data_IF_591403371804
#
_entry.id   IF_591403371804
#
_cell.length_a   1.000
_cell.length_b   1.000
_cell.length_c   1.000
_cell.angle_alpha   90.00
_cell.angle_beta   90.00
_cell.angle_gamma   90.00
#
_symmetry.space_group_name_H-M   'P 1'
#
loop_
_entity.id
_entity.type
_entity.pdbx_description
1 polymer ?
2 water ?
#
# COMPACT_ATOMS: atom_id res chain seq x y z
N UNK A 4 13.62 -2.60 -5.53
CA UNK A 4 13.45 -3.51 -6.73
C UNK A 4 12.00 -3.61 -7.26
N UNK A 5 11.54 -4.85 -7.38
CA UNK A 5 10.21 -5.11 -7.86
C UNK A 5 9.40 -5.88 -6.82
N UNK A 6 10.02 -6.84 -6.13
CA UNK A 6 9.22 -7.80 -5.34
C UNK A 6 8.33 -7.11 -4.28
N UNK A 7 7.03 -7.45 -4.26
CA UNK A 7 6.08 -6.88 -3.28
C UNK A 7 4.97 -7.85 -2.93
N UNK A 8 4.39 -7.67 -1.74
CA UNK A 8 3.22 -8.47 -1.30
C UNK A 8 2.16 -7.63 -0.58
N UNK A 9 0.94 -8.12 -0.57
CA UNK A 9 -0.02 -7.49 0.29
C UNK A 9 -0.28 -8.41 1.48
N UNK A 10 -0.47 -7.79 2.65
CA UNK A 10 -0.75 -8.49 3.88
C UNK A 10 -2.04 -7.98 4.52
N UNK A 11 -3.01 -8.87 4.65
CA UNK A 11 -4.27 -8.62 5.38
C UNK A 11 -4.17 -8.71 6.89
N UNK A 12 -4.26 -7.58 7.58
CA UNK A 12 -4.60 -7.62 9.01
C UNK A 12 -6.12 -7.40 9.12
N UNK A 13 -6.84 -8.46 9.44
CA UNK A 13 -8.28 -8.39 9.37
C UNK A 13 -8.62 -7.97 7.95
N UNK A 14 -9.43 -6.92 7.86
CA UNK A 14 -10.00 -6.46 6.58
C UNK A 14 -9.12 -5.38 5.95
N UNK A 15 -8.24 -4.81 6.77
CA UNK A 15 -7.28 -3.80 6.34
C UNK A 15 -6.08 -4.49 5.69
N UNK A 16 -5.65 -4.00 4.54
CA UNK A 16 -4.69 -4.70 3.72
C UNK A 16 -3.50 -3.81 3.41
N UNK A 17 -2.31 -4.36 3.46
CA UNK A 17 -1.15 -3.48 3.43
C UNK A 17 -0.05 -3.93 2.46
N UNK A 18 0.32 -3.03 1.55
CA UNK A 18 1.34 -3.33 0.55
C UNK A 18 2.71 -3.08 1.12
N UNK A 19 3.52 -4.14 1.07
CA UNK A 19 4.88 -4.14 1.55
C UNK A 19 5.79 -4.45 0.40
N UNK A 20 6.78 -3.56 0.19
CA UNK A 20 7.89 -3.72 -0.76
C UNK A 20 8.92 -4.67 -0.18
N UNK A 21 9.38 -5.64 -0.97
CA UNK A 21 10.33 -6.64 -0.45
C UNK A 21 11.66 -6.64 -1.19
N UNK A 22 11.89 -5.54 -1.92
CA UNK A 22 12.92 -5.39 -2.96
C UNK A 22 13.26 -6.68 -3.70
N UNK A 23 14.38 -7.24 -3.25
CA UNK A 23 14.85 -8.59 -3.53
C UNK A 23 13.79 -9.75 -3.64
N UNK A 24 13.04 -9.98 -2.56
CA UNK A 24 12.22 -11.20 -2.43
C UNK A 24 12.91 -12.24 -1.57
N UNK A 25 14.20 -11.98 -1.27
CA UNK A 25 15.14 -12.90 -0.57
C UNK A 25 15.07 -12.81 0.97
N UNK A 26 14.34 -11.81 1.44
CA UNK A 26 13.91 -11.64 2.84
C UNK A 26 13.14 -12.83 3.52
N UNK A 27 13.55 -13.17 4.75
CA UNK A 27 12.87 -14.18 5.58
C UNK A 27 11.46 -13.81 6.09
N UNK A 28 10.57 -14.79 6.18
CA UNK A 28 9.21 -14.51 6.68
C UNK A 28 9.17 -13.58 7.93
N UNK A 29 9.95 -13.87 8.98
CA UNK A 29 10.00 -12.98 10.16
C UNK A 29 10.34 -11.51 9.81
N UNK A 30 11.29 -11.25 8.90
CA UNK A 30 11.52 -9.85 8.47
C UNK A 30 10.25 -9.22 7.89
N UNK A 31 9.66 -9.94 6.94
CA UNK A 31 8.41 -9.53 6.35
C UNK A 31 7.42 -9.15 7.42
N UNK A 32 7.28 -10.01 8.43
CA UNK A 32 6.23 -9.84 9.42
C UNK A 32 6.30 -8.47 10.09
N UNK A 33 7.52 -8.08 10.48
CA UNK A 33 7.75 -6.80 11.11
C UNK A 33 7.39 -5.69 10.16
N UNK A 34 7.87 -5.79 8.93
CA UNK A 34 7.62 -4.77 7.90
C UNK A 34 6.14 -4.55 7.68
N UNK A 35 5.37 -5.62 7.82
CA UNK A 35 3.96 -5.55 7.61
C UNK A 35 3.38 -4.78 8.80
N UNK A 36 3.88 -5.07 9.99
CA UNK A 36 3.29 -4.47 11.17
C UNK A 36 3.48 -2.96 11.14
N UNK A 37 4.71 -2.52 10.83
CA UNK A 37 5.09 -1.10 10.82
C UNK A 37 4.05 -0.31 10.06
N UNK A 38 3.67 -0.85 8.90
CA UNK A 38 2.82 -0.17 7.91
C UNK A 38 1.36 -0.15 8.30
N UNK A 39 0.90 -1.33 8.71
CA UNK A 39 -0.34 -1.49 9.42
C UNK A 39 -0.50 -0.50 10.57
N UNK A 40 0.47 -0.47 11.48
CA UNK A 40 0.53 0.55 12.54
C UNK A 40 0.20 1.95 11.98
N UNK A 41 0.89 2.33 10.91
CA UNK A 41 0.70 3.65 10.31
C UNK A 41 -0.71 3.83 9.74
N UNK A 42 -1.29 2.73 9.27
CA UNK A 42 -2.55 2.84 8.56
C UNK A 42 -3.72 2.89 9.51
N UNK A 43 -3.52 2.63 10.79
CA UNK A 43 -4.69 2.27 11.54
C UNK A 43 -4.97 3.05 12.82
N UNK A 44 -3.93 3.60 13.45
CA UNK A 44 -4.12 4.64 14.51
C UNK A 44 -4.89 4.28 15.83
N UNK A 45 -4.41 4.75 16.98
CA UNK A 45 -3.19 5.57 17.15
C UNK A 45 -2.97 5.60 18.66
N UNK A 46 -3.77 4.77 19.36
CA UNK A 46 -3.93 4.77 20.82
C UNK A 46 -2.61 4.68 21.63
N UNK A 47 -2.48 5.46 22.73
CA UNK A 47 -1.22 5.56 23.49
C UNK A 47 -0.58 4.23 23.96
N UNK A 48 -1.40 3.24 24.30
CA UNK A 48 -0.88 1.94 24.75
C UNK A 48 -1.11 0.77 23.77
N UNK A 49 -1.28 1.10 22.48
CA UNK A 49 -1.51 0.10 21.43
C UNK A 49 -0.46 -0.99 21.47
N UNK A 50 -0.81 -2.15 20.93
CA UNK A 50 0.13 -3.25 20.77
C UNK A 50 -0.39 -4.21 19.77
N UNK A 51 0.53 -4.80 19.02
CA UNK A 51 0.13 -5.84 18.08
C UNK A 51 1.01 -7.10 18.17
N UNK A 52 0.37 -8.27 18.25
CA UNK A 52 1.09 -9.53 18.30
C UNK A 52 0.73 -10.42 17.12
N UNK A 53 1.71 -10.66 16.27
CA UNK A 53 1.50 -11.54 15.14
C UNK A 53 1.87 -12.96 15.51
N UNK A 54 0.96 -13.87 15.21
CA UNK A 54 1.18 -15.27 15.49
C UNK A 54 1.75 -15.96 14.31
N UNK A 55 1.07 -15.85 13.17
CA UNK A 55 1.57 -16.37 11.90
C UNK A 55 1.01 -15.65 10.66
N UNK A 56 1.78 -15.72 9.56
CA UNK A 56 1.33 -15.40 8.20
C UNK A 56 0.85 -16.64 7.46
N UNK A 57 -0.11 -16.46 6.57
CA UNK A 57 -0.72 -17.57 5.80
C UNK A 57 -0.98 -17.19 4.34
N UNK A 58 -1.17 -18.21 3.50
CA UNK A 58 -1.77 -18.00 2.20
C UNK A 58 -3.23 -17.87 2.46
N UNK A 59 -4.01 -17.54 1.44
CA UNK A 59 -5.47 -17.56 1.57
C UNK A 59 -6.01 -18.93 1.96
N UNK A 60 -5.28 -19.99 1.55
CA UNK A 60 -5.46 -21.39 1.98
C UNK A 60 -5.58 -21.63 3.48
N UNK A 61 -4.82 -20.84 4.25
CA UNK A 61 -4.50 -21.20 5.62
C UNK A 61 -3.16 -21.94 5.63
N UNK A 62 -2.57 -22.06 4.43
CA UNK A 62 -1.20 -22.56 4.26
C UNK A 62 -0.26 -21.71 5.08
N UNK A 63 0.47 -22.34 5.99
CA UNK A 63 1.25 -21.61 6.99
C UNK A 63 2.72 -21.48 6.62
N UNK A 64 3.16 -20.21 6.51
CA UNK A 64 4.54 -19.82 6.13
C UNK A 64 5.55 -19.88 7.27
N UNK A 65 6.57 -20.72 7.12
CA UNK A 65 7.57 -20.85 8.18
C UNK A 65 8.46 -19.61 8.36
N UNK A 66 8.58 -19.17 9.61
CA UNK A 66 9.28 -17.96 9.96
C UNK A 66 10.68 -17.78 9.41
N UNK A 67 11.35 -18.87 9.09
CA UNK A 67 12.74 -18.75 8.69
C UNK A 67 12.95 -18.99 7.20
N UNK A 68 11.83 -19.17 6.50
CA UNK A 68 11.81 -19.41 5.07
C UNK A 68 11.99 -18.11 4.33
N UNK A 69 12.74 -18.18 3.22
CA UNK A 69 12.96 -17.04 2.31
C UNK A 69 11.61 -16.73 1.71
N UNK A 70 11.30 -15.47 1.42
CA UNK A 70 9.93 -15.18 0.97
C UNK A 70 9.58 -15.67 -0.46
N UNK A 71 10.46 -15.44 -1.41
CA UNK A 71 10.14 -15.74 -2.79
C UNK A 71 10.06 -17.25 -2.99
N UNK A 72 10.57 -18.02 -2.04
CA UNK A 72 10.51 -19.49 -2.13
C UNK A 72 9.14 -19.98 -1.63
N UNK A 73 8.49 -19.18 -0.79
CA UNK A 73 7.29 -19.61 -0.09
C UNK A 73 6.05 -18.88 -0.60
N UNK A 74 6.28 -17.84 -1.40
CA UNK A 74 5.18 -17.12 -2.00
C UNK A 74 5.58 -16.55 -3.35
N UNK A 75 4.61 -15.97 -4.07
CA UNK A 75 4.88 -15.32 -5.35
C UNK A 75 4.79 -13.80 -5.24
N UNK A 76 5.35 -13.13 -6.25
CA UNK A 76 5.28 -11.69 -6.33
C UNK A 76 3.81 -11.30 -6.33
N UNK A 77 3.46 -10.34 -5.49
CA UNK A 77 2.13 -9.77 -5.47
C UNK A 77 1.10 -10.77 -4.94
N UNK A 78 1.48 -11.60 -3.97
CA UNK A 78 0.53 -12.49 -3.29
C UNK A 78 -0.17 -11.78 -2.12
N UNK A 79 -1.48 -11.98 -2.02
CA UNK A 79 -2.26 -11.66 -0.82
C UNK A 79 -1.99 -12.71 0.29
N UNK A 80 -1.66 -12.22 1.48
CA UNK A 80 -1.28 -13.06 2.62
C UNK A 80 -2.04 -12.53 3.81
N UNK A 81 -2.55 -13.44 4.63
CA UNK A 81 -3.31 -13.08 5.83
C UNK A 81 -2.45 -13.18 7.10
N UNK A 82 -2.61 -12.23 8.02
CA UNK A 82 -1.94 -12.34 9.31
C UNK A 82 -2.93 -12.83 10.40
N UNK A 83 -2.48 -13.76 11.22
CA UNK A 83 -3.24 -14.21 12.38
C UNK A 83 -2.55 -13.50 13.56
N UNK A 84 -3.29 -12.63 14.23
CA UNK A 84 -2.64 -11.65 15.14
C UNK A 84 -3.59 -11.23 16.23
N UNK A 85 -3.05 -10.57 17.26
CA UNK A 85 -3.81 -9.80 18.25
C UNK A 85 -3.28 -8.34 18.34
N UNK A 86 -4.11 -7.46 18.94
CA UNK A 86 -3.88 -6.00 19.00
C UNK A 86 -4.65 -5.27 20.12
N UNK A 87 -4.36 -3.96 20.23
CA UNK A 87 -5.02 -2.95 21.12
C UNK A 87 -4.14 -2.34 22.22
N UNK B 5 9.80 7.56 -17.83
CA UNK B 5 8.43 7.59 -18.44
C UNK B 5 7.33 6.85 -17.64
N UNK B 6 7.64 6.43 -16.41
CA UNK B 6 6.68 5.83 -15.46
C UNK B 6 5.45 6.74 -15.22
N UNK B 7 4.28 6.10 -15.02
CA UNK B 7 2.98 6.79 -14.83
C UNK B 7 1.91 5.93 -14.22
N UNK B 8 0.94 6.57 -13.58
CA UNK B 8 -0.20 5.88 -12.96
C UNK B 8 -1.53 6.64 -13.12
N UNK B 9 -2.65 5.93 -13.08
CA UNK B 9 -3.94 6.62 -12.96
C UNK B 9 -4.42 6.64 -11.52
N UNK B 10 -4.96 7.78 -11.09
CA UNK B 10 -5.50 7.89 -9.73
C UNK B 10 -7.03 8.08 -9.78
N UNK B 11 -7.78 7.39 -8.93
CA UNK B 11 -9.24 7.49 -8.96
C UNK B 11 -9.85 8.33 -7.86
N UNK B 12 -10.39 9.47 -8.24
CA UNK B 12 -11.13 10.29 -7.32
C UNK B 12 -12.60 10.09 -7.63
N UNK B 13 -13.19 9.09 -7.01
CA UNK B 13 -14.56 8.77 -7.33
C UNK B 13 -14.45 8.30 -8.73
N UNK B 14 -15.26 8.87 -9.61
CA UNK B 14 -15.43 8.29 -10.94
C UNK B 14 -14.50 8.96 -11.94
N UNK B 15 -13.98 10.11 -11.53
CA UNK B 15 -13.01 10.84 -12.32
C UNK B 15 -11.63 10.17 -12.20
N UNK B 16 -11.05 9.83 -13.35
CA UNK B 16 -9.75 9.23 -13.38
C UNK B 16 -8.77 10.23 -13.96
N UNK B 17 -7.67 10.45 -13.27
CA UNK B 17 -6.66 11.37 -13.77
C UNK B 17 -5.32 10.63 -13.96
N UNK B 18 -4.59 10.96 -15.03
CA UNK B 18 -3.29 10.37 -15.33
C UNK B 18 -2.15 11.27 -14.86
N UNK B 19 -1.33 10.74 -13.95
CA UNK B 19 -0.12 11.41 -13.42
C UNK B 19 1.18 10.78 -13.90
N UNK B 20 2.08 11.59 -14.48
CA UNK B 20 3.47 11.17 -14.82
C UNK B 20 4.39 11.12 -13.60
N UNK B 21 5.30 10.15 -13.56
CA UNK B 21 6.17 10.04 -12.39
C UNK B 21 7.68 10.12 -12.59
N UNK B 22 8.12 10.43 -13.80
CA UNK B 22 9.52 10.33 -14.13
C UNK B 22 9.91 8.87 -14.15
N UNK B 23 10.70 8.44 -13.16
CA UNK B 23 11.09 7.03 -13.04
C UNK B 23 10.26 6.21 -12.04
N UNK B 24 9.40 6.86 -11.26
CA UNK B 24 8.63 6.18 -10.21
C UNK B 24 9.31 6.09 -8.86
N UNK B 25 10.40 6.86 -8.70
CA UNK B 25 11.23 6.86 -7.50
C UNK B 25 10.77 7.92 -6.49
N UNK B 26 9.71 8.64 -6.84
CA UNK B 26 9.05 9.54 -5.90
C UNK B 26 8.21 8.84 -4.82
N UNK B 27 8.12 9.44 -3.64
CA UNK B 27 7.31 8.89 -2.55
C UNK B 27 5.80 8.83 -2.87
N UNK B 28 5.09 7.99 -2.11
CA UNK B 28 3.64 7.85 -2.26
C UNK B 28 2.98 9.20 -1.89
N UNK B 29 3.54 9.94 -0.95
CA UNK B 29 2.96 11.25 -0.68
C UNK B 29 3.12 12.25 -1.87
N UNK B 30 4.29 12.30 -2.52
CA UNK B 30 4.47 13.13 -3.73
C UNK B 30 3.40 12.85 -4.78
N UNK B 31 3.27 11.58 -5.13
CA UNK B 31 2.12 11.15 -5.92
C UNK B 31 0.81 11.87 -5.54
N UNK B 32 0.48 11.91 -4.25
CA UNK B 32 -0.81 12.47 -3.88
C UNK B 32 -0.90 13.97 -4.21
N UNK B 33 0.18 14.69 -3.92
CA UNK B 33 0.28 16.10 -4.29
C UNK B 33 0.03 16.30 -5.79
N UNK B 34 0.76 15.54 -6.61
CA UNK B 34 0.54 15.50 -8.05
C UNK B 34 -0.89 15.26 -8.49
N UNK B 35 -1.54 14.29 -7.85
CA UNK B 35 -2.87 13.81 -8.27
C UNK B 35 -3.99 14.76 -7.87
N UNK B 36 -3.90 15.28 -6.64
CA UNK B 36 -4.88 16.24 -6.17
C UNK B 36 -4.92 17.35 -7.21
N UNK B 37 -3.75 17.96 -7.43
CA UNK B 37 -3.55 19.12 -8.31
C UNK B 37 -4.19 18.91 -9.65
N UNK B 38 -3.86 17.78 -10.26
CA UNK B 38 -4.42 17.43 -11.54
C UNK B 38 -5.93 17.26 -11.50
N UNK B 39 -6.44 16.59 -10.46
CA UNK B 39 -7.87 16.35 -10.29
C UNK B 39 -8.65 17.63 -10.09
N UNK B 40 -8.08 18.56 -9.32
CA UNK B 40 -8.65 19.91 -9.20
C UNK B 40 -8.91 20.50 -10.59
N UNK B 41 -7.86 20.65 -11.39
CA UNK B 41 -8.00 21.09 -12.77
C UNK B 41 -9.11 20.38 -13.58
N UNK B 42 -9.09 19.06 -13.59
CA UNK B 42 -9.99 18.25 -14.41
C UNK B 42 -11.48 18.41 -14.10
N UNK B 43 -11.82 18.74 -12.86
CA UNK B 43 -13.21 19.01 -12.48
C UNK B 43 -13.47 20.47 -12.04
N UNK B 44 -12.39 21.24 -11.79
CA UNK B 44 -12.44 22.65 -11.30
C UNK B 44 -13.71 22.95 -10.51
N UNK B 45 -13.75 22.43 -9.27
CA UNK B 45 -14.97 22.45 -8.45
C UNK B 45 -15.37 23.85 -7.96
N UNK B 46 -14.40 24.58 -7.40
CA UNK B 46 -14.65 25.90 -6.78
C UNK B 46 -13.33 26.66 -6.51
N UNK B 47 -13.41 28.00 -6.46
CA UNK B 47 -12.41 28.81 -5.74
C UNK B 47 -12.24 28.45 -4.23
N UNK B 48 -13.33 28.12 -3.52
CA UNK B 48 -13.25 27.75 -2.08
C UNK B 48 -12.98 26.26 -1.77
N UNK B 49 -13.65 25.36 -2.51
CA UNK B 49 -13.49 23.88 -2.43
C UNK B 49 -12.14 23.37 -1.86
N UNK B 50 -12.26 22.55 -0.81
CA UNK B 50 -11.16 22.00 0.00
C UNK B 50 -11.09 20.50 -0.21
N UNK B 51 -9.89 19.92 -0.13
CA UNK B 51 -9.78 18.45 -0.29
C UNK B 51 -8.74 17.74 0.59
N UNK B 52 -9.16 16.64 1.23
CA UNK B 52 -8.22 15.76 1.96
C UNK B 52 -8.30 14.32 1.54
N UNK B 53 -7.13 13.82 1.18
CA UNK B 53 -6.92 12.44 0.74
C UNK B 53 -6.33 11.70 1.91
N UNK B 54 -7.03 10.68 2.36
CA UNK B 54 -6.56 9.92 3.51
C UNK B 54 -5.56 8.88 3.12
N UNK B 55 -5.92 8.04 2.15
CA UNK B 55 -5.00 7.01 1.71
C UNK B 55 -5.13 6.72 0.23
N UNK B 56 -4.07 6.10 -0.30
CA UNK B 56 -4.05 5.60 -1.66
C UNK B 56 -4.12 4.06 -1.73
N UNK B 57 -5.13 3.50 -2.41
CA UNK B 57 -5.26 2.05 -2.53
C UNK B 57 -5.04 1.50 -3.95
N UNK B 58 -4.79 0.18 -4.01
CA UNK B 58 -4.86 -0.57 -5.24
C UNK B 58 -6.29 -1.02 -5.32
N UNK B 59 -6.63 -1.68 -6.42
CA UNK B 59 -7.90 -2.36 -6.61
C UNK B 59 -8.31 -3.23 -5.43
N UNK B 60 -7.43 -4.11 -4.93
CA UNK B 60 -7.80 -5.01 -3.83
C UNK B 60 -8.19 -4.29 -2.59
N UNK B 61 -7.60 -3.12 -2.39
CA UNK B 61 -7.77 -2.38 -1.15
C UNK B 61 -6.44 -2.28 -0.45
N UNK B 62 -5.37 -2.62 -1.18
CA UNK B 62 -4.03 -2.68 -0.63
C UNK B 62 -3.44 -1.31 -0.45
N UNK B 63 -3.41 -0.85 0.80
CA UNK B 63 -2.83 0.43 1.19
C UNK B 63 -1.38 0.53 0.74
N UNK B 64 -1.02 1.73 0.28
CA UNK B 64 0.32 2.08 -0.13
C UNK B 64 0.85 3.05 0.93
N UNK B 65 1.90 2.68 1.64
CA UNK B 65 2.47 3.62 2.63
C UNK B 65 3.13 4.92 2.09
N UNK B 66 2.78 6.04 2.70
CA UNK B 66 3.19 7.34 2.20
C UNK B 66 4.68 7.54 2.00
N UNK B 67 5.49 6.86 2.79
CA UNK B 67 6.93 7.11 2.69
C UNK B 67 7.68 6.10 1.83
N UNK B 68 6.92 5.21 1.19
CA UNK B 68 7.45 4.19 0.30
C UNK B 68 7.62 4.77 -1.08
N UNK B 69 8.67 4.30 -1.77
CA UNK B 69 8.96 4.62 -3.18
C UNK B 69 7.81 4.06 -4.02
N UNK B 70 7.39 4.80 -5.04
CA UNK B 70 6.22 4.39 -5.77
C UNK B 70 6.50 3.11 -6.58
N UNK B 71 7.48 3.15 -7.47
CA UNK B 71 7.83 1.99 -8.30
C UNK B 71 8.10 0.73 -7.47
N UNK B 72 8.26 0.89 -6.16
CA UNK B 72 8.45 -0.23 -5.25
C UNK B 72 7.17 -0.91 -4.77
N UNK B 73 6.07 -0.19 -4.90
CA UNK B 73 4.85 -0.47 -4.18
C UNK B 73 3.73 -0.54 -5.22
N UNK B 74 4.04 -0.10 -6.44
CA UNK B 74 3.09 -0.16 -7.53
C UNK B 74 3.81 -0.41 -8.86
N UNK B 75 3.07 -0.72 -9.91
CA UNK B 75 3.67 -1.02 -11.22
C UNK B 75 3.33 0.09 -12.18
N UNK B 76 4.23 0.28 -13.15
CA UNK B 76 4.00 1.23 -14.21
C UNK B 76 2.64 0.98 -14.81
N UNK B 77 1.93 2.07 -15.08
CA UNK B 77 0.56 2.04 -15.59
C UNK B 77 -0.52 1.44 -14.66
N UNK B 78 -0.25 1.28 -13.37
CA UNK B 78 -1.28 0.78 -12.44
C UNK B 78 -2.39 1.80 -12.27
N UNK B 79 -3.59 1.28 -12.00
CA UNK B 79 -4.76 2.09 -11.67
C UNK B 79 -4.99 2.09 -10.15
N UNK B 80 -5.01 3.28 -9.55
CA UNK B 80 -5.08 3.43 -8.09
C UNK B 80 -6.29 4.22 -7.69
N UNK B 81 -6.94 3.77 -6.62
CA UNK B 81 -8.11 4.46 -6.04
C UNK B 81 -7.70 5.34 -4.86
N UNK B 82 -8.09 6.62 -4.93
CA UNK B 82 -7.89 7.57 -3.83
C UNK B 82 -9.08 7.51 -2.88
N UNK B 83 -8.77 7.48 -1.58
CA UNK B 83 -9.78 7.53 -0.53
C UNK B 83 -9.63 8.92 0.10
N UNK B 84 -10.68 9.72 -0.04
CA UNK B 84 -10.53 11.15 0.16
C UNK B 84 -11.83 11.76 0.64
N UNK B 85 -11.73 12.97 1.19
CA UNK B 85 -12.93 13.79 1.46
C UNK B 85 -12.94 15.17 0.79
N UNK B 86 -14.16 15.56 0.37
CA UNK B 86 -14.46 16.83 -0.32
C UNK B 86 -15.80 17.47 0.11
#
# INVERSE_FOLDING_TARGET
>A
GPGSEFKVTVCFGRTRVVVPCGDGRMKVFSLIQQAVTRYRKAVAKDPNYWIQVHRLEHGDGGILDLDDILCDVADDKDRLVAVFDEQD
>B
GPGSEFKVTVCFGRTRVVVPCGDGRMKVFSLIQQAVTRYRKAVAKDPNYWIQVHRLEHGDGGILDLDDILCDVADDKDRLVAVFDEQD
#
